data_IF_266558104519
#
_entry.id   IF_266558104519
#
_cell.length_a   1.000
_cell.length_b   1.000
_cell.length_c   1.000
_cell.angle_alpha   90.00
_cell.angle_beta   90.00
_cell.angle_gamma   90.00
#
_symmetry.space_group_name_H-M   'P 1'
#
loop_
_entity.id
_entity.type
_entity.pdbx_description
1 polymer ?
#
# COMPACT_ATOMS: atom_id res chain seq x y z
N UNK A 1 -6.89 -2.28 -10.08
CA UNK A 1 -5.96 -1.60 -10.92
C UNK A 1 -4.60 -2.13 -11.60
N UNK A 2 -4.55 -2.48 -12.27
CA UNK A 2 -2.94 -2.64 -13.48
C UNK A 2 -2.00 -2.00 -12.96
N UNK A 3 -1.19 -2.43 -12.63
CA UNK A 3 -0.03 -1.43 -12.23
C UNK A 3 0.55 -0.96 -13.74
N UNK A 4 1.14 0.18 -14.43
CA UNK A 4 1.44 0.38 -15.41
C UNK A 4 2.67 -0.57 -15.95
N UNK A 5 2.46 -0.86 -17.61
CA UNK A 5 3.62 -1.72 -17.41
C UNK A 5 5.12 -1.07 -17.97
N UNK A 6 5.17 0.53 -17.77
CA UNK A 6 6.33 1.22 -17.72
C UNK A 6 6.89 0.79 -16.43
N UNK A 7 6.14 0.32 -15.42
CA UNK A 7 7.13 0.32 -14.18
C UNK A 7 7.32 -1.32 -13.92
N UNK A 8 6.67 -1.98 -14.86
CA UNK A 8 6.99 -3.79 -14.77
C UNK A 8 8.77 -4.23 -14.48
N UNK A 9 9.60 -3.43 -15.28
CA UNK A 9 11.02 -3.46 -15.48
C UNK A 9 11.46 -3.29 -14.49
N UNK A 10 11.07 -1.98 -13.59
CA UNK A 10 12.16 -1.94 -12.22
C UNK A 10 11.42 -2.63 -11.04
N UNK A 11 10.06 -3.29 -11.04
CA UNK A 11 9.25 -4.70 -10.22
C UNK A 11 9.90 -6.09 -10.70
N UNK A 12 10.45 -6.37 -11.87
CA UNK A 12 10.58 -7.41 -11.85
C UNK A 12 12.38 -7.59 -11.57
N UNK A 13 13.79 -6.43 -11.67
CA UNK A 13 14.49 -6.30 -11.15
C UNK A 13 14.70 -5.65 -10.17
N UNK A 14 13.55 -5.43 -8.97
CA UNK A 14 13.69 -5.62 -7.84
C UNK A 14 14.46 -3.76 -7.36
N UNK A 15 14.27 -3.12 -8.46
CA UNK A 15 14.72 -1.31 -8.45
C UNK A 15 13.32 -0.62 -7.98
N UNK A 16 12.27 -1.00 -7.90
CA UNK A 16 11.10 -0.91 -7.42
C UNK A 16 10.32 -1.68 -5.95
N UNK A 17 11.15 -1.31 -5.13
CA UNK A 17 10.49 -2.22 -3.85
C UNK A 17 9.33 -1.41 -3.07
N UNK A 18 9.20 -0.31 -3.68
CA UNK A 18 7.84 0.74 -3.00
C UNK A 18 6.93 1.14 -4.15
N UNK A 19 5.41 0.72 -3.66
CA UNK A 19 3.99 1.50 -4.81
C UNK A 19 3.26 2.13 -3.82
N UNK A 20 3.05 3.33 -4.39
CA UNK A 20 2.07 4.12 -3.79
C UNK A 20 0.95 4.11 -4.46
N UNK A 21 0.14 3.51 -4.03
CA UNK A 21 -1.38 3.35 -4.37
C UNK A 21 -2.57 4.53 -3.98
N UNK A 22 -3.30 4.72 -4.95
CA UNK A 22 -4.64 5.91 -4.27
C UNK A 22 -5.82 5.06 -4.27
N UNK A 23 -6.31 4.53 -3.11
CA UNK A 23 -7.24 3.70 -3.08
C UNK A 23 -8.33 4.59 -3.06
N UNK A 24 -9.61 4.13 -4.24
CA UNK A 24 -11.05 5.13 -4.32
C UNK A 24 -11.65 5.34 -3.46
N UNK A 25 -11.95 4.30 -2.46
CA UNK A 25 -12.39 4.29 -1.35
C UNK A 25 -11.38 4.75 0.71
N UNK A 26 -11.64 5.29 1.01
CA UNK A 26 -11.24 5.61 2.25
C UNK A 26 -10.86 3.39 3.14
N UNK A 27 -9.53 3.18 2.72
CA UNK A 27 -9.16 1.98 3.55
C UNK A 27 -8.83 2.01 5.28
N UNK A 28 -8.34 2.91 5.20
CA UNK A 28 -8.24 2.90 6.55
C UNK A 28 -8.69 4.64 7.32
N UNK A 29 -9.24 4.55 8.50
CA UNK A 29 -9.60 5.52 8.97
C UNK A 29 -8.49 5.81 10.59
N UNK A 30 -8.20 7.00 11.18
CA UNK A 30 -7.57 7.13 11.84
C UNK A 30 -8.43 6.66 13.29
N UNK A 31 -7.63 6.38 14.47
CA UNK A 31 -8.43 5.74 15.77
C UNK A 31 -8.27 3.85 15.48
N UNK A 32 -8.36 3.48 14.56
CA UNK A 32 -8.55 2.02 13.88
C UNK A 32 -7.17 1.26 14.18
N UNK A 33 -7.44 0.00 14.39
CA UNK A 33 -6.78 -0.95 13.96
C UNK A 33 -7.12 -2.02 13.55
N UNK A 34 -6.44 -2.30 12.41
CA UNK A 34 -6.32 -2.97 11.07
C UNK A 34 -5.71 -4.59 10.64
N UNK A 35 -6.24 -5.71 10.85
CA UNK A 35 -5.54 -7.13 10.79
C UNK A 35 -5.16 -7.34 9.79
N UNK A 36 -3.47 -7.27 9.30
CA UNK A 36 -3.24 -7.47 8.00
C UNK A 36 -2.40 -8.76 7.87
N UNK A 37 -1.74 -8.68 6.74
CA UNK A 37 -0.62 -9.52 6.58
C UNK A 37 0.32 -9.42 7.58
N UNK A 38 1.19 -8.40 7.86
CA UNK A 38 1.98 -7.74 8.26
C UNK A 38 1.88 -7.65 10.14
N UNK A 39 0.37 -8.37 10.21
CA UNK A 39 0.06 -8.10 11.62
C UNK A 39 -1.24 -7.24 12.02
N UNK A 40 -1.43 -6.75 13.46
CA UNK A 40 -2.30 -5.83 13.70
C UNK A 40 -1.30 -4.57 13.39
N UNK A 41 -1.78 -3.64 12.99
CA UNK A 41 -1.59 -2.27 12.48
C UNK A 41 -2.22 -1.04 12.92
N UNK A 42 -1.83 -0.52 13.86
CA UNK A 42 -2.83 0.84 14.50
C UNK A 42 -2.58 2.07 13.75
N UNK A 43 -3.64 2.43 13.07
CA UNK A 43 -4.00 3.95 12.46
C UNK A 43 -3.74 4.93 14.10
N UNK A 44 -2.79 5.49 13.68
CA UNK A 44 -3.05 6.82 15.20
C UNK A 44 -3.50 7.92 14.68
N UNK A 45 -4.12 8.51 15.25
CA UNK A 45 -4.80 10.22 15.75
C UNK A 45 -3.64 11.04 15.76
N UNK A 46 -3.46 12.30 14.42
CA UNK A 46 -2.27 13.24 14.58
C UNK A 46 -2.96 14.05 15.75
#
# INVERSE_FOLDING_TARGET
>A
MLIEKQRWAGIRSGAVTVLFRRWRHRQATEGNIYRTGAGRIAVDRL
#
